data_IF_087328745561
#
_entry.id   IF_087328745561
#
_cell.length_a   1.000
_cell.length_b   1.000
_cell.length_c   1.000
_cell.angle_alpha   90.00
_cell.angle_beta   90.00
_cell.angle_gamma   90.00
#
_symmetry.space_group_name_H-M   'P 1'
#
loop_
_entity.id
_entity.type
_entity.pdbx_description
1 polymer ?
#
# COMPACT_ATOMS: atom_id res chain seq x y z
N UNK A 1 -66.16 13.51 31.29
CA UNK A 1 -64.76 13.39 31.39
C UNK A 1 -64.29 12.47 30.60
N UNK A 2 -63.94 13.25 28.58
CA UNK A 2 -63.60 12.53 27.74
C UNK A 2 -62.31 12.06 28.19
N UNK A 3 -61.85 10.65 28.41
CA UNK A 3 -60.39 10.59 28.02
C UNK A 3 -60.13 10.23 26.80
N UNK A 4 -59.21 11.36 26.38
CA UNK A 4 -58.45 11.33 25.31
C UNK A 4 -57.65 10.13 24.96
N UNK A 5 -57.42 9.44 24.05
CA UNK A 5 -56.58 8.60 23.89
C UNK A 5 -55.33 9.02 23.91
N UNK A 6 -54.38 8.35 24.48
CA UNK A 6 -52.80 8.72 24.61
C UNK A 6 -52.26 8.50 23.70
N UNK A 7 -51.81 9.71 22.79
CA UNK A 7 -51.39 9.21 21.38
C UNK A 7 -50.36 8.68 21.33
N UNK A 8 -50.06 7.18 20.71
CA UNK A 8 -48.64 6.76 20.91
C UNK A 8 -47.89 7.10 20.17
N UNK A 9 -46.89 8.02 21.25
CA UNK A 9 -45.72 8.51 19.95
C UNK A 9 -44.56 7.51 19.88
N UNK A 10 -44.78 7.65 18.30
CA UNK A 10 -44.01 6.24 17.71
C UNK A 10 -42.30 7.04 18.05
N UNK A 11 -41.81 5.83 18.93
CA UNK A 11 -40.32 6.14 20.05
C UNK A 11 -39.00 6.40 18.55
N UNK A 12 -39.37 5.93 17.71
CA UNK A 12 -38.15 6.04 16.61
C UNK A 12 -38.53 6.49 14.91
N UNK A 13 -38.39 6.80 14.29
CA UNK A 13 -39.48 7.72 12.90
C UNK A 13 -38.91 6.24 12.10
N UNK A 14 -39.51 5.83 11.08
CA UNK A 14 -39.24 4.87 10.09
C UNK A 14 -38.08 5.13 9.44
N UNK A 15 -37.77 6.88 9.16
CA UNK A 15 -36.98 7.58 8.32
C UNK A 15 -35.48 7.34 8.78
N UNK A 16 -35.21 7.38 10.18
CA UNK A 16 -34.26 7.19 11.17
C UNK A 16 -33.83 5.18 11.35
N UNK A 17 -34.74 4.72 11.41
CA UNK A 17 -34.19 3.22 11.16
C UNK A 17 -33.75 3.04 9.91
N UNK A 18 -34.76 3.37 8.98
CA UNK A 18 -33.96 3.54 7.28
C UNK A 18 -32.69 3.93 7.26
N UNK A 19 -32.41 5.48 7.85
CA UNK A 19 -30.96 6.05 7.57
C UNK A 19 -29.83 5.10 8.34
N UNK A 20 -30.07 4.37 9.26
CA UNK A 20 -29.25 3.77 10.02
C UNK A 20 -28.87 2.23 9.13
N UNK A 21 -30.05 1.71 8.37
CA UNK A 21 -29.75 0.66 7.95
C UNK A 21 -28.72 1.03 6.41
N UNK A 22 -29.40 2.01 5.67
CA UNK A 22 -28.56 2.62 4.77
C UNK A 22 -27.29 3.07 5.02
N UNK A 23 -26.69 3.13 6.62
CA UNK A 23 -25.72 3.90 6.65
C UNK A 23 -24.63 2.67 6.45
N UNK A 24 -25.33 0.93 7.38
CA UNK A 24 -24.86 -0.01 7.15
C UNK A 24 -24.38 -0.51 5.86
N UNK A 25 -25.65 -0.26 4.77
CA UNK A 25 -25.24 -0.76 3.52
C UNK A 25 -24.20 0.02 2.64
N UNK A 26 -24.05 1.16 2.93
CA UNK A 26 -23.38 2.17 2.29
C UNK A 26 -21.64 1.67 2.75
N UNK A 27 -21.70 1.18 4.37
CA UNK A 27 -20.56 0.86 4.67
C UNK A 27 -20.21 -1.00 4.15
N UNK A 28 -20.90 -1.50 3.70
CA UNK A 28 -20.48 -3.14 3.10
C UNK A 28 -19.81 -2.70 1.96
N UNK A 29 -20.77 -1.59 1.30
CA UNK A 29 -20.37 -1.46 -0.66
C UNK A 29 -19.26 -0.87 -0.63
N UNK A 30 -19.20 -0.23 0.81
CA UNK A 30 -17.35 0.49 0.46
C UNK A 30 -16.35 -0.94 0.95
N UNK A 31 -16.81 -1.73 1.83
CA UNK A 31 -16.22 -2.95 2.05
C UNK A 31 -15.54 -3.76 1.21
N UNK A 32 -17.19 -3.72 0.48
CA UNK A 32 -17.06 -4.92 -0.95
C UNK A 32 -16.19 -4.19 -2.70
N UNK A 33 -16.33 -2.94 -2.39
CA UNK A 33 -14.87 -2.25 -2.86
C UNK A 33 -13.56 -2.42 -2.82
N UNK A 34 -13.45 -1.85 -1.95
CA UNK A 34 -12.20 -2.41 -1.04
C UNK A 34 -11.22 -3.94 -1.00
N UNK A 35 -12.21 -4.78 -1.18
CA UNK A 35 -12.05 -6.53 -1.41
C UNK A 35 -11.65 -6.25 -2.52
N UNK A 36 -12.51 -5.85 -3.59
CA UNK A 36 -12.12 -6.09 -5.45
C UNK A 36 -10.92 -4.75 -5.67
N UNK A 37 -10.83 -4.06 -4.85
CA UNK A 37 -9.50 -3.21 -4.95
C UNK A 37 -8.00 -4.17 -4.78
N UNK A 38 -8.29 -4.98 -4.04
CA UNK A 38 -7.23 -5.67 -2.92
C UNK A 38 -7.05 -7.05 -4.08
N UNK A 39 -8.04 -7.51 -5.06
CA UNK A 39 -7.53 -8.46 -5.82
C UNK A 39 -6.97 -8.06 -7.30
N UNK A 40 -6.89 -6.75 -7.14
CA UNK A 40 -6.23 -5.59 -8.11
C UNK A 40 -4.81 -6.10 -7.93
N UNK A 41 -4.47 -5.29 -6.55
CA UNK A 41 -3.37 -5.59 -5.94
C UNK A 41 -2.46 -6.47 -6.35
N UNK A 42 -3.49 -7.77 -5.64
CA UNK A 42 -2.73 -8.88 -6.19
C UNK A 42 -2.29 -10.05 -7.40
N UNK A 43 -3.36 -9.11 -8.17
CA UNK A 43 -2.87 -9.49 -9.61
C UNK A 43 -1.66 -8.47 -10.03
N UNK A 44 -1.58 -7.23 -9.71
CA UNK A 44 -0.88 -6.45 -10.09
C UNK A 44 1.04 -6.98 -9.69
N UNK A 45 0.37 -7.50 -8.56
CA UNK A 45 1.82 -7.71 -7.46
C UNK A 45 2.29 -9.19 -8.10
N UNK A 46 1.66 -9.81 -8.93
CA UNK A 46 1.96 -11.20 -9.13
C UNK A 46 2.60 -10.99 -10.44
N UNK A 47 1.83 -9.91 -11.88
CA UNK A 47 2.30 -9.40 -12.89
C UNK A 47 3.81 -8.75 -12.38
N UNK A 48 4.25 -8.43 -11.34
CA UNK A 48 5.45 -7.47 -11.13
C UNK A 48 6.35 -8.75 -10.49
N UNK A 49 6.29 -9.50 -10.02
CA UNK A 49 7.26 -11.18 -10.09
C UNK A 49 7.12 -11.66 -11.37
N UNK A 50 6.66 -12.10 -12.03
CA UNK A 50 7.03 -12.20 -13.25
C UNK A 50 7.83 -11.33 -14.32
N UNK A 51 7.65 -10.26 -14.19
CA UNK A 51 8.48 -9.23 -14.48
C UNK A 51 9.53 -9.28 -14.20
N UNK A 52 9.86 -8.93 -13.03
CA UNK A 52 11.20 -9.49 -12.43
C UNK A 52 12.00 -10.71 -12.62
N UNK A 53 11.45 -11.57 -12.61
CA UNK A 53 12.07 -12.99 -13.42
C UNK A 53 12.32 -12.99 -14.94
N UNK A 54 11.70 -12.35 -15.60
CA UNK A 54 11.57 -11.92 -17.10
C UNK A 54 12.99 -10.81 -17.08
N UNK A 55 12.81 -9.55 -16.07
CA UNK A 55 14.02 -8.55 -16.36
C UNK A 55 15.51 -9.64 -16.62
N UNK A 56 15.23 -10.32 -15.18
CA UNK A 56 16.78 -10.91 -14.62
C UNK A 56 17.12 -11.74 -15.79
N UNK A 57 16.47 -12.50 -16.72
CA UNK A 57 16.65 -13.14 -17.70
C UNK A 57 17.23 -12.49 -18.96
N UNK A 58 16.30 -11.90 -19.47
CA UNK A 58 16.96 -10.93 -20.39
C UNK A 58 17.95 -10.06 -20.34
N UNK A 59 18.54 -10.00 -18.87
CA UNK A 59 19.88 -9.17 -18.64
C UNK A 59 20.81 -10.03 -18.54
N UNK A 60 20.68 -11.96 -18.24
CA UNK A 60 21.78 -12.71 -18.75
C UNK A 60 21.82 -12.61 -20.05
N UNK A 61 20.85 -13.25 -20.64
CA UNK A 61 20.48 -13.14 -22.32
C UNK A 61 21.35 -11.92 -22.96
N UNK A 62 21.09 -10.89 -22.88
CA UNK A 62 21.81 -10.26 -23.47
C UNK A 62 23.08 -9.50 -23.32
N UNK A 63 23.73 -9.93 -21.58
CA UNK A 63 25.08 -10.45 -21.37
C UNK A 63 25.84 -11.21 -22.22
N UNK A 64 25.13 -12.35 -22.54
CA UNK A 64 26.02 -13.17 -22.68
C UNK A 64 25.51 -13.34 -24.62
N UNK A 65 25.27 -12.50 -25.38
CA UNK A 65 24.96 -12.53 -26.56
C UNK A 65 24.42 -13.47 -27.32
N UNK A 66 22.82 -13.47 -26.34
CA UNK A 66 22.33 -14.77 -26.73
C UNK A 66 22.66 -16.10 -26.23
N UNK A 67 23.89 -16.49 -25.62
CA UNK A 67 24.34 -17.89 -25.75
C UNK A 67 23.62 -18.32 -24.73
N UNK A 68 23.37 -17.72 -23.20
CA UNK A 68 22.57 -18.03 -22.24
C UNK A 68 21.20 -17.77 -22.02
N UNK A 69 20.09 -18.46 -21.09
CA UNK A 69 18.89 -18.44 -20.74
C UNK A 69 17.91 -18.04 -21.63
N UNK A 70 18.20 -18.54 -23.32
CA UNK A 70 17.05 -18.52 -24.20
C UNK A 70 16.39 -19.12 -24.06
N UNK A 71 16.20 -20.12 -23.23
CA UNK A 71 15.11 -20.82 -22.81
C UNK A 71 14.43 -20.47 -21.80
N UNK A 72 15.07 -20.18 -20.61
CA UNK A 72 14.37 -19.66 -19.33
C UNK A 72 13.48 -18.49 -19.44
N UNK A 73 14.28 -17.50 -20.95
CA UNK A 73 13.37 -16.54 -20.54
C UNK A 73 12.08 -16.44 -21.68
N UNK A 74 12.05 -17.56 -22.58
CA UNK A 74 10.42 -17.64 -22.91
C UNK A 74 9.97 -18.51 -21.57
N UNK A 75 10.11 -19.24 -21.13
CA UNK A 75 9.48 -19.29 -19.79
C UNK A 75 9.20 -18.65 -18.93
N UNK A 76 9.67 -17.37 -18.85
CA UNK A 76 9.42 -15.91 -18.05
C UNK A 76 8.48 -15.18 -18.74
N UNK A 77 8.48 -15.15 -20.30
CA UNK A 77 7.79 -14.41 -21.10
C UNK A 77 6.00 -14.85 -21.26
N UNK A 78 6.45 -16.02 -21.09
CA UNK A 78 4.96 -17.17 -20.94
C UNK A 78 4.35 -16.89 -19.80
N UNK A 79 4.80 -17.04 -18.72
CA UNK A 79 4.61 -16.73 -17.13
C UNK A 79 4.22 -15.32 -17.08
N UNK A 80 4.67 -14.18 -17.50
CA UNK A 80 4.12 -12.81 -17.40
C UNK A 80 2.99 -12.48 -18.45
N UNK A 81 2.84 -13.18 -19.66
CA UNK A 81 1.68 -12.85 -20.23
C UNK A 81 0.49 -13.41 -19.90
N UNK A 82 0.63 -14.24 -19.33
CA UNK A 82 -0.30 -14.64 -18.62
C UNK A 82 -1.00 -14.41 -16.99
N UNK A 83 0.09 -13.91 -15.93
CA UNK A 83 -0.01 -12.97 -15.14
C UNK A 83 -0.88 -11.37 -15.90
N UNK A 84 -0.47 -10.78 -17.29
CA UNK A 84 -0.95 -9.67 -17.66
C UNK A 84 -2.00 -10.02 -18.34
N UNK A 85 -2.71 -11.17 -18.55
CA UNK A 85 -4.62 -11.47 -18.82
C UNK A 85 -4.87 -11.92 -18.22
N UNK A 86 -4.43 -11.95 -16.84
CA UNK A 86 -5.31 -11.65 -15.55
C UNK A 86 -5.67 -10.61 -14.79
N UNK A 87 -4.38 -9.51 -14.81
CA UNK A 87 -4.57 -8.29 -14.59
C UNK A 87 -5.55 -8.18 -15.17
N UNK A 88 -5.59 -7.86 -16.83
CA UNK A 88 -6.33 -7.30 -17.82
C UNK A 88 -8.07 -7.49 -17.98
N UNK A 89 -7.94 -9.11 -17.37
CA UNK A 89 -9.17 -9.79 -17.15
C UNK A 89 -10.11 -9.03 -15.78
N UNK A 90 -9.66 -8.67 -14.82
CA UNK A 90 -9.91 -8.15 -13.10
C UNK A 90 -10.35 -6.95 -13.92
N UNK A 91 -8.99 -5.62 -14.37
CA UNK A 91 -9.81 -4.63 -14.51
C UNK A 91 -10.85 -4.52 -15.55
N UNK A 92 -10.92 -5.14 -16.43
CA UNK A 92 -12.04 -5.34 -17.16
C UNK A 92 -13.63 -5.63 -16.40
N UNK A 93 -13.09 -6.44 -15.65
CA UNK A 93 -14.55 -6.81 -14.69
C UNK A 93 -14.83 -5.87 -13.79
N UNK A 94 -13.46 -4.62 -13.22
CA UNK A 94 -14.33 -3.99 -12.04
C UNK A 94 -14.45 -2.20 -12.72
N UNK A 95 -13.42 -2.09 -13.67
CA UNK A 95 -13.65 -0.68 -14.10
C UNK A 95 -14.26 -0.20 -15.95
N UNK A 96 -14.52 -1.53 -16.43
CA UNK A 96 -14.83 -1.27 -17.65
C UNK A 96 -15.91 -1.57 -18.59
N UNK A 97 -17.28 -2.08 -17.54
CA UNK A 97 -18.49 -2.28 -17.45
C UNK A 97 -19.35 -1.11 -18.00
N UNK A 98 -20.58 -0.76 -18.25
CA UNK A 98 -20.90 -0.31 -19.32
C UNK A 98 -21.93 1.08 -18.72
N UNK A 99 -21.73 1.05 -17.21
CA UNK A 99 -21.69 1.85 -16.40
C UNK A 99 -20.55 3.27 -15.77
N UNK A 100 -20.25 4.42 -16.11
CA UNK A 100 -19.31 5.22 -15.52
C UNK A 100 -19.26 4.88 -14.11
N UNK A 101 -17.93 4.32 -14.43
CA UNK A 101 -17.46 4.02 -12.98
C UNK A 101 -16.85 4.96 -12.38
N UNK A 102 -17.55 4.90 -10.93
CA UNK A 102 -17.38 6.00 -9.80
C UNK A 102 -16.13 5.56 -8.93
N UNK A 103 -14.90 5.68 -10.12
CA UNK A 103 -13.75 5.28 -9.29
C UNK A 103 -12.63 6.46 -9.40
N UNK A 104 -11.72 6.52 -8.26
CA UNK A 104 -11.18 7.48 -8.13
C UNK A 104 -10.16 7.62 -9.19
N UNK A 105 -9.70 8.84 -9.69
CA UNK A 105 -9.12 9.59 -10.89
C UNK A 105 -7.87 8.87 -10.62
N UNK A 106 -6.99 9.24 -9.36
CA UNK A 106 -5.84 8.82 -9.55
C UNK A 106 -5.34 7.78 -10.05
N UNK A 107 -5.84 6.58 -9.04
CA UNK A 107 -5.83 5.41 -9.30
C UNK A 107 -6.06 4.92 -10.42
N UNK A 108 -7.69 5.21 -11.08
CA UNK A 108 -7.64 5.13 -12.73
C UNK A 108 -6.29 5.64 -13.40
N UNK A 109 -5.67 7.16 -13.48
CA UNK A 109 -4.66 7.15 -13.99
C UNK A 109 -3.51 6.70 -14.19
N UNK A 110 -3.27 6.00 -12.44
CA UNK A 110 -1.82 5.07 -12.28
C UNK A 110 -2.29 3.98 -13.32
N UNK A 111 -3.17 3.39 -12.83
CA UNK A 111 -3.69 2.21 -13.88
C UNK A 111 -3.52 1.90 -15.32
N UNK A 112 -4.23 3.42 -15.72
CA UNK A 112 -3.86 3.50 -17.72
C UNK A 112 -2.40 3.99 -17.70
N UNK A 113 -1.69 4.75 -17.14
CA UNK A 113 -0.18 4.57 -17.41
C UNK A 113 0.67 2.95 -17.42
N UNK A 114 0.22 2.36 -16.43
CA UNK A 114 0.55 0.94 -16.29
C UNK A 114 0.17 0.20 -17.16
N UNK A 115 -0.84 0.14 -17.89
CA UNK A 115 -1.60 -0.65 -18.81
C UNK A 115 -0.69 -0.29 -20.26
N UNK A 116 -0.76 1.06 -20.22
CA UNK A 116 -0.23 1.40 -21.97
C UNK A 116 1.39 1.35 -21.37
N UNK A 117 2.19 1.15 -20.52
CA UNK A 117 3.60 0.56 -20.72
C UNK A 117 3.19 -1.08 -20.34
N UNK A 118 2.83 -1.77 -20.29
CA UNK A 118 1.97 -3.17 -20.33
C UNK A 118 2.14 -3.42 -22.08
N UNK A 119 1.24 -2.82 -22.27
CA UNK A 119 1.07 -3.06 -24.05
C UNK A 119 2.33 -2.86 -24.99
N UNK A 120 3.37 -2.29 -24.53
CA UNK A 120 4.76 -2.24 -25.10
C UNK A 120 5.63 -3.38 -25.17
N UNK A 121 5.13 -4.10 -24.17
CA UNK A 121 6.18 -5.17 -23.51
C UNK A 121 6.24 -6.12 -24.87
N UNK A 122 5.53 -6.46 -25.70
CA UNK A 122 5.88 -7.67 -26.89
C UNK A 122 7.11 -6.85 -27.80
N UNK A 123 6.80 -4.91 -28.16
CA UNK A 123 8.19 -4.61 -28.49
C UNK A 123 9.47 -4.91 -27.71
N UNK A 124 9.07 -4.30 -26.52
CA UNK A 124 10.30 -3.98 -25.72
C UNK A 124 11.06 -5.91 -25.84
N UNK A 125 10.22 -7.12 -25.89
CA UNK A 125 10.84 -8.42 -25.62
C UNK A 125 11.22 -8.83 -27.51
N UNK A 126 10.79 -8.23 -28.32
CA UNK A 126 11.24 -8.35 -29.43
C UNK A 126 12.67 -8.00 -29.66
N UNK A 127 12.97 -6.43 -29.05
CA UNK A 127 14.29 -5.70 -29.06
C UNK A 127 15.24 -6.26 -28.17
N UNK A 128 14.69 -6.86 -27.34
CA UNK A 128 15.61 -7.99 -26.19
C UNK A 128 16.12 -9.36 -27.16
N UNK A 129 15.31 -9.54 -27.75
CA UNK A 129 15.32 -11.20 -28.60
C UNK A 129 16.21 -10.99 -29.94
N UNK A 130 16.49 -9.49 -30.68
CA UNK A 130 17.10 -8.72 -31.33
C UNK A 130 18.32 -8.50 -31.31
N UNK A 131 18.54 -8.51 -29.68
CA UNK A 131 19.65 -8.15 -29.03
C UNK A 131 19.94 -6.58 -29.63
N UNK A 132 19.22 -5.59 -29.75
CA UNK A 132 18.80 -4.01 -30.27
C UNK A 132 19.03 -3.35 -28.82
N UNK A 133 19.04 -4.20 -27.92
CA UNK A 133 19.13 -3.48 -26.42
C UNK A 133 20.34 -3.83 -25.64
N UNK A 134 21.73 -2.60 -24.67
CA UNK A 134 22.36 -3.08 -24.28
C UNK A 134 21.26 -3.80 -22.71
N UNK A 135 21.89 -4.50 -22.30
CA UNK A 135 21.78 -5.09 -20.63
C UNK A 135 20.72 -3.91 -19.65
N UNK A 136 21.40 -3.22 -19.72
CA UNK A 136 21.58 -2.06 -18.53
C UNK A 136 20.08 -1.09 -19.28
N UNK A 137 20.09 -0.79 -20.85
CA UNK A 137 18.60 -0.10 -21.44
C UNK A 137 17.44 -1.28 -20.86
N UNK A 138 17.63 -2.42 -21.18
CA UNK A 138 16.93 -3.42 -20.87
C UNK A 138 16.02 -3.10 -19.47
N UNK A 139 16.98 -3.29 -18.40
CA UNK A 139 17.00 -3.49 -17.02
C UNK A 139 16.37 -2.04 -16.76
N UNK A 140 16.54 -1.02 -17.38
CA UNK A 140 15.75 0.22 -16.88
C UNK A 140 14.21 0.12 -17.49
N UNK A 141 14.20 -0.62 -18.70
CA UNK A 141 12.66 -0.34 -19.32
C UNK A 141 12.00 -1.16 -18.60
N UNK A 142 12.22 -2.33 -17.64
CA UNK A 142 11.61 -3.50 -17.33
C UNK A 142 11.25 -2.29 -15.54
N UNK A 143 12.59 -2.06 -15.20
CA UNK A 143 12.15 -1.17 -13.62
C UNK A 143 10.96 -0.06 -13.78
N UNK A 144 10.92 0.76 -15.12
CA UNK A 144 10.16 1.50 -15.11
C UNK A 144 8.87 1.09 -15.57
N UNK A 145 8.66 0.39 -16.33
CA UNK A 145 7.26 -0.88 -16.06
C UNK A 145 6.85 -1.08 -14.72
N UNK A 146 7.74 -1.63 -13.38
CA UNK A 146 7.46 -2.30 -12.49
C UNK A 146 7.60 -0.97 -11.65
N UNK A 147 7.91 0.12 -11.20
CA UNK A 147 7.52 1.33 -10.64
C UNK A 147 6.64 1.78 -10.96
N UNK A 148 6.04 1.56 -12.38
CA UNK A 148 4.42 2.10 -12.84
C UNK A 148 3.70 1.20 -12.27
N UNK A 149 3.57 -0.52 -12.16
CA UNK A 149 2.56 -0.94 -11.27
C UNK A 149 2.59 -0.96 -10.06
N UNK A 150 4.03 -0.67 -8.90
CA UNK A 150 4.04 -0.44 -7.80
C UNK A 150 3.23 0.47 -6.98
N UNK A 151 3.29 1.89 -8.35
CA UNK A 151 2.38 2.89 -8.14
C UNK A 151 0.58 3.02 -8.11
N UNK A 152 0.20 1.76 -8.53
CA UNK A 152 -1.02 0.96 -8.81
C UNK A 152 -1.13 1.16 -7.10
N UNK A 153 -0.77 -0.19 -6.81
CA UNK A 153 -0.61 -0.52 -5.61
C UNK A 153 -0.47 0.81 -4.33
N UNK A 154 0.56 1.50 -4.43
CA UNK A 154 0.26 2.96 -3.67
C UNK A 154 -0.46 3.42 -3.78
N UNK A 155 -1.61 3.82 -4.86
CA UNK A 155 -2.77 4.77 -5.08
C UNK A 155 -4.02 3.92 -4.58
N UNK A 156 -3.74 2.58 -4.63
CA UNK A 156 -4.84 1.35 -4.10
C UNK A 156 -4.77 1.79 -2.70
N UNK A 157 -3.99 1.91 -1.99
CA UNK A 157 -3.36 2.30 -0.71
C UNK A 157 -4.05 3.79 0.24
N UNK A 158 -3.98 4.64 -0.91
CA UNK A 158 -4.52 5.48 0.16
C UNK A 158 -5.93 5.77 -0.40
N UNK A 159 -6.21 5.08 -1.16
CA UNK A 159 -7.98 5.06 -0.98
C UNK A 159 -8.67 4.29 -0.46
N UNK A 160 -7.94 3.38 0.61
CA UNK A 160 -8.27 2.17 1.29
C UNK A 160 -8.92 3.12 2.44
N UNK A 161 -10.42 2.43 3.19
CA UNK A 161 -10.94 3.35 3.93
C UNK A 161 -11.63 2.59 5.15
N UNK A 162 -10.42 1.16 5.40
CA UNK A 162 -10.20 0.73 6.61
C UNK A 162 -8.84 0.77 7.08
N UNK A 163 -8.51 1.02 8.44
CA UNK A 163 -7.25 1.36 9.00
C UNK A 163 -6.64 0.11 9.13
N UNK A 164 -6.95 -0.91 8.95
CA UNK A 164 -6.03 -2.51 8.89
C UNK A 164 -5.90 -2.95 7.92
N UNK A 165 -7.04 -2.93 6.96
CA UNK A 165 -6.28 -2.95 4.85
C UNK A 165 -5.68 -2.05 4.86
N UNK A 166 -5.44 -0.61 5.35
CA UNK A 166 -4.37 0.59 5.03
C UNK A 166 -3.25 0.06 5.29
N UNK A 167 -3.16 -0.63 7.03
CA UNK A 167 -1.48 -0.53 7.41
C UNK A 167 -1.10 -1.88 6.77
N UNK A 168 -1.95 -2.78 6.21
CA UNK A 168 -1.09 -4.16 5.55
C UNK A 168 -0.79 -3.64 4.15
N UNK A 169 -1.22 -2.90 3.45
CA UNK A 169 -1.48 -2.51 1.89
C UNK A 169 -0.07 -1.15 2.43
N UNK A 170 0.19 -0.70 3.32
CA UNK A 170 1.23 0.14 2.87
C UNK A 170 2.04 -0.86 3.82
N UNK A 171 2.53 -1.68 4.24
CA UNK A 171 3.29 -2.81 4.73
C UNK A 171 3.83 -3.48 3.04
N UNK A 172 2.83 -4.29 2.82
CA UNK A 172 2.48 -4.68 1.32
C UNK A 172 3.60 -4.00 0.11
N UNK A 173 3.29 -2.63 0.08
CA UNK A 173 3.89 -1.66 -0.68
C UNK A 173 5.49 -1.43 -0.52
N UNK A 174 5.56 -1.55 1.01
CA UNK A 174 6.91 -1.23 1.33
C UNK A 174 7.98 -2.45 0.60
N UNK A 175 6.97 -3.18 1.48
CA UNK A 175 8.01 -4.90 1.11
C UNK A 175 8.39 -5.15 -0.37
N UNK A 176 7.41 -5.21 -1.52
CA UNK A 176 7.88 -5.15 -2.43
C UNK A 176 8.80 -4.06 -3.50
N UNK A 177 8.68 -2.79 -2.99
CA UNK A 177 9.86 -1.65 -2.99
C UNK A 177 11.00 -1.89 -2.48
N UNK A 178 10.90 -2.79 -1.55
CA UNK A 178 12.34 -3.38 -1.15
C UNK A 178 12.68 -4.34 -2.16
N UNK A 179 12.07 -5.50 -2.70
CA UNK A 179 12.44 -6.20 -3.33
C UNK A 179 11.99 -5.48 -4.82
N UNK A 180 11.88 -4.93 -5.15
CA UNK A 180 12.36 -4.40 -6.52
C UNK A 180 13.78 -3.80 -6.34
N UNK A 181 14.21 -2.96 -5.45
CA UNK A 181 15.55 -2.93 -5.27
C UNK A 181 16.78 -3.57 -5.30
N UNK A 182 16.10 -4.73 -4.56
CA UNK A 182 16.80 -6.00 -4.54
C UNK A 182 17.05 -6.84 -6.07
N UNK A 183 16.03 -6.95 -6.96
CA UNK A 183 16.34 -7.11 -8.41
C UNK A 183 16.77 -6.05 -9.03
N UNK A 184 16.65 -4.72 -8.65
CA UNK A 184 18.22 -4.27 -9.54
C UNK A 184 19.02 -4.36 -8.86
N UNK A 185 19.73 -4.28 -7.76
CA UNK A 185 20.75 -4.95 -7.33
C UNK A 185 21.54 -5.29 -7.98
N UNK A 186 20.42 -7.03 -7.98
CA UNK A 186 20.96 -8.01 -9.20
C UNK A 186 21.42 -7.77 -10.41
N UNK A 187 20.33 -6.80 -10.56
CA UNK A 187 21.47 -6.87 -12.72
C UNK A 187 22.11 -5.89 -12.35
N UNK A 188 22.21 -4.95 -11.54
CA UNK A 188 23.47 -4.13 -12.03
C UNK A 188 24.86 -4.81 -11.63
N UNK A 189 24.82 -5.54 -9.90
CA UNK A 189 25.76 -6.59 -9.86
C UNK A 189 26.20 -7.64 -10.77
N UNK A 190 25.37 -7.91 -11.64
CA UNK A 190 25.66 -9.25 -12.66
C UNK A 190 26.16 -8.66 -13.43
N UNK A 191 25.84 -6.93 -14.46
CA UNK A 191 26.20 -6.11 -14.98
C UNK A 191 27.79 -6.29 -14.55
N UNK A 192 27.98 -5.39 -13.59
CA UNK A 192 29.71 -5.30 -13.42
C UNK A 192 30.49 -6.38 -13.10
N UNK A 193 30.17 -7.60 -12.47
CA UNK A 193 30.65 -9.10 -12.62
C UNK A 193 30.90 -9.40 -14.26
N UNK A 194 30.13 -8.96 -15.24
CA UNK A 194 30.10 -9.76 -16.51
C UNK A 194 31.55 -8.59 -16.93
N UNK A 195 31.66 -7.20 -16.69
CA UNK A 195 32.19 -6.16 -16.98
C UNK A 195 33.77 -6.20 -16.40
N UNK A 196 33.98 -7.39 -15.52
CA UNK A 196 35.11 -7.80 -15.12
C UNK A 196 36.06 -6.70 -14.21
N UNK A 197 35.27 -5.67 -13.69
CA UNK A 197 35.26 -4.25 -13.07
C UNK A 197 34.21 -3.76 -12.44
N UNK A 198 34.66 -2.87 -11.49
CA UNK A 198 33.65 -1.90 -10.68
C UNK A 198 34.12 -0.86 -10.39
N UNK A 199 33.41 0.43 -11.27
CA UNK A 199 33.99 1.43 -10.72
C UNK A 199 33.22 2.09 -9.91
N UNK A 200 33.70 3.18 -9.32
CA UNK A 200 33.18 4.67 -8.35
C UNK A 200 31.92 4.63 -8.10
N UNK A 201 31.12 4.48 -9.39
CA UNK A 201 29.78 5.45 -9.09
C UNK A 201 28.62 3.85 -9.84
N UNK A 202 29.26 2.52 -10.00
CA UNK A 202 28.56 1.10 -9.80
C UNK A 202 28.55 1.09 -8.38
N UNK A 203 29.81 0.58 -7.81
CA UNK A 203 29.54 0.73 -6.27
C UNK A 203 28.57 1.68 -5.59
N UNK A 204 28.86 2.84 -5.68
CA UNK A 204 27.68 4.13 -5.16
C UNK A 204 26.51 3.38 -5.40
N UNK A 205 25.95 3.16 -6.61
CA UNK A 205 24.92 2.88 -7.01
C UNK A 205 24.13 1.76 -6.28
N UNK A 206 24.96 0.61 -6.34
CA UNK A 206 24.96 -0.22 -5.38
C UNK A 206 24.67 -0.09 -3.98
N UNK A 207 25.28 0.55 -3.49
CA UNK A 207 24.77 1.16 -1.95
C UNK A 207 23.85 1.78 -2.11
N UNK A 208 23.24 2.66 -2.89
CA UNK A 208 22.15 3.45 -2.59
C UNK A 208 21.10 2.38 -2.91
N UNK A 209 21.21 1.32 -4.05
CA UNK A 209 19.89 0.33 -3.58
C UNK A 209 20.06 -0.19 -2.60
N UNK A 210 20.82 -1.10 -1.85
CA UNK A 210 20.96 -1.86 -0.27
C UNK A 210 20.50 -0.66 0.86
N UNK A 211 20.71 0.96 1.09
CA UNK A 211 20.27 1.26 1.67
C UNK A 211 18.39 1.97 1.44
N UNK A 212 18.42 1.74 -0.11
CA UNK A 212 16.97 1.99 -0.41
C UNK A 212 15.99 0.39 0.21
N UNK A 213 16.54 -0.58 0.10
CA UNK A 213 15.80 -1.74 0.35
C UNK A 213 15.76 -1.70 2.23
N UNK A 214 16.74 -0.97 3.00
CA UNK A 214 17.26 -1.00 4.70
C UNK A 214 15.61 -0.65 4.88
N UNK A 215 15.65 0.78 3.91
CA UNK A 215 14.54 2.08 4.94
C UNK A 215 13.22 1.48 4.14
N UNK A 216 13.12 0.43 3.10
CA UNK A 216 11.70 0.47 2.87
C UNK A 216 11.04 -0.59 3.88
N UNK A 217 12.08 -1.55 3.99
CA UNK A 217 12.08 -3.02 5.10
C UNK A 217 11.66 -2.36 6.33
N UNK A 218 12.23 -0.86 6.95
CA UNK A 218 12.16 -0.37 7.90
C UNK A 218 10.78 -0.02 8.03
N UNK A 219 10.23 0.87 7.65
CA UNK A 219 8.59 1.31 7.24
C UNK A 219 7.71 0.04 7.33
N UNK A 220 7.90 -1.33 6.47
CA UNK A 220 7.49 -2.55 6.44
C UNK A 220 7.13 -2.94 7.81
N UNK A 221 8.48 -3.17 8.72
CA UNK A 221 8.16 -3.23 10.24
C UNK A 221 7.34 -2.04 11.15
N UNK A 222 7.45 -1.22 10.49
CA UNK A 222 6.37 -0.58 11.47
C UNK A 222 5.00 -0.59 11.39
N UNK A 223 4.34 -0.75 9.78
CA UNK A 223 3.30 -1.27 9.68
C UNK A 223 2.95 -2.78 9.61
N UNK A 224 3.42 -3.80 9.74
CA UNK A 224 3.54 -5.63 10.09
C UNK A 224 3.12 -5.45 11.33
N UNK A 225 2.57 -6.88 11.32
CA UNK A 225 2.79 -7.58 12.56
C UNK A 225 3.68 -8.51 12.97
N UNK A 226 3.49 -9.23 14.14
CA UNK A 226 5.00 -9.87 14.62
C UNK A 226 5.14 -10.70 13.79
N UNK A 227 4.10 -11.95 13.30
CA UNK A 227 4.71 -12.70 12.08
C UNK A 227 5.11 -12.54 11.00
N UNK A 228 5.18 -11.32 10.39
CA UNK A 228 5.62 -11.14 9.22
C UNK A 228 7.00 -10.29 9.31
N UNK A 229 7.04 -10.12 10.84
CA UNK A 229 8.51 -9.19 11.32
C UNK A 229 9.65 -10.39 11.78
N UNK A 230 9.09 -11.38 11.88
CA UNK A 230 9.65 -12.37 12.57
C UNK A 230 10.11 -13.50 11.35
N UNK A 231 8.98 -13.39 10.40
CA UNK A 231 9.96 -14.13 8.59
C UNK A 231 10.91 -12.95 8.17
N UNK A 232 10.85 -11.68 8.07
CA UNK A 232 11.95 -10.66 7.68
C UNK A 232 13.05 -11.16 8.49
N UNK A 233 13.47 -11.36 9.83
CA UNK A 233 14.35 -11.57 10.46
C UNK A 233 14.54 -12.90 10.23
N UNK A 234 14.24 -13.71 9.89
CA UNK A 234 14.24 -15.40 9.37
C UNK A 234 15.18 -14.92 8.17
N UNK A 235 14.71 -14.47 7.28
CA UNK A 235 15.22 -13.91 5.65
C UNK A 235 16.53 -13.15 6.22
N UNK A 236 16.66 -12.19 6.86
CA UNK A 236 18.33 -11.91 6.83
C UNK A 236 18.94 -12.74 7.57
N UNK A 237 18.77 -13.75 8.26
CA UNK A 237 19.46 -15.00 8.79
C UNK A 237 19.51 -15.90 7.71
N UNK A 238 18.66 -15.92 7.08
CA UNK A 238 19.50 -17.21 5.84
C UNK A 238 20.32 -17.28 5.20
N UNK A 239 20.92 -18.77 4.50
CA UNK A 239 22.28 -18.95 3.98
C UNK A 239 22.01 -17.63 2.32
N UNK A 240 21.34 -17.39 1.99
CA UNK A 240 20.97 -16.50 1.12
C UNK A 240 21.36 -14.64 1.46
N UNK A 241 20.83 -14.81 2.48
CA UNK A 241 21.16 -12.95 2.82
C UNK A 241 22.77 -12.99 3.72
N UNK A 242 22.95 -13.94 4.04
CA UNK A 242 24.97 -14.27 4.44
C UNK A 242 25.74 -14.11 3.15
N UNK A 243 25.20 -15.17 1.72
CA UNK A 243 25.80 -15.21 0.86
C UNK A 243 25.97 -13.39 0.30
N UNK A 244 24.59 -12.88 -0.24
CA UNK A 244 24.72 -11.57 -0.67
C UNK A 244 25.43 -10.66 0.11
N UNK A 245 25.44 -10.69 1.81
CA UNK A 245 26.45 -9.87 2.36
C UNK A 245 27.78 -9.63 1.86
N UNK A 246 28.27 -11.41 1.87
CA UNK A 246 29.82 -11.15 1.39
C UNK A 246 29.99 -11.02 0.13
N UNK A 247 29.02 -11.23 -0.82
CA UNK A 247 29.44 -10.61 -2.28
C UNK A 247 29.09 -8.70 -2.44
N UNK A 248 28.53 -8.53 -1.59
CA UNK A 248 28.59 -6.89 -1.35
C UNK A 248 29.90 -6.27 -0.78
N UNK A 249 29.94 -6.91 0.57
CA UNK A 249 31.66 -6.68 1.02
C UNK A 249 32.73 -6.91 -0.55
N UNK A 250 32.74 -7.60 -0.89
CA UNK A 250 33.52 -7.97 -2.10
C UNK A 250 33.63 -7.26 -3.39
N UNK A 251 32.41 -6.49 -3.45
CA UNK A 251 31.67 -5.46 -4.11
C UNK A 251 32.54 -4.08 -3.63
N UNK A 252 32.54 -3.78 -2.69
CA UNK A 252 32.67 -2.57 -1.73
C UNK A 252 34.65 -2.41 -1.80
N UNK A 253 34.96 -3.68 -1.82
CA UNK A 253 36.69 -3.67 -1.80
C UNK A 253 36.91 -3.29 -3.76
N UNK A 254 36.76 -3.69 -4.00
CA UNK A 254 36.72 -3.38 -5.62
C UNK A 254 36.57 -2.23 -6.94
N UNK A 255 36.45 -1.31 -6.04
CA UNK A 255 35.95 0.12 -5.88
C UNK A 255 37.56 1.09 -6.72
N UNK A 256 37.86 0.23 -6.67
CA UNK A 256 39.57 0.44 -7.32
C UNK A 256 39.86 0.38 -9.26
N UNK A 257 38.63 -0.45 -9.44
CA UNK A 257 39.05 -1.27 -10.61
C UNK A 257 39.57 -2.94 -10.61
N UNK A 258 39.59 -2.85 -9.59
CA UNK A 258 40.50 -4.61 -9.70
C UNK A 258 39.96 -5.14 -10.80
N UNK A 259 40.61 -5.95 -11.31
CA UNK A 259 39.90 -7.32 -12.47
C UNK A 259 39.38 -8.30 -11.36
N UNK A 260 38.22 -8.63 -12.03
CA UNK A 260 37.37 -9.99 -11.26
C UNK A 260 37.18 -10.91 -12.01
N UNK A 261 36.73 -12.19 -12.06
CA UNK A 261 36.62 -13.19 -12.86
C UNK A 261 35.15 -13.23 -13.19
N UNK A 262 34.60 -12.86 -14.23
CA UNK A 262 33.24 -12.43 -14.51
C UNK A 262 32.46 -13.94 -14.61
N UNK A 263 32.98 -15.22 -14.18
CA UNK A 263 32.55 -16.35 -13.34
C UNK A 263 31.21 -15.96 -12.74
N UNK A 264 31.70 -15.09 -11.60
CA UNK A 264 31.23 -14.42 -10.36
C UNK A 264 29.65 -13.97 -10.54
N UNK A 265 29.75 -13.83 -12.12
CA UNK A 265 28.38 -13.21 -12.22
C UNK A 265 27.46 -14.15 -12.20
N UNK A 266 27.46 -15.21 -12.61
CA UNK A 266 26.78 -16.49 -12.45
C UNK A 266 26.07 -16.79 -10.79
N UNK A 267 27.19 -17.03 -9.88
CA UNK A 267 26.89 -16.84 -8.61
C UNK A 267 26.58 -16.15 -8.09
N UNK A 268 26.41 -14.82 -8.01
CA UNK A 268 25.86 -13.50 -7.86
C UNK A 268 24.36 -13.50 -8.47
N UNK A 269 24.06 -14.27 -9.08
CA UNK A 269 22.31 -13.69 -9.75
C UNK A 269 22.36 -15.06 -9.01
N UNK A 270 22.40 -16.31 -8.91
CA UNK A 270 22.14 -17.07 -8.27
C UNK A 270 21.66 -16.74 -7.03
N UNK A 271 22.59 -16.39 -6.11
CA UNK A 271 22.73 -15.66 -4.96
C UNK A 271 21.38 -15.02 -4.57
N UNK A 272 21.63 -13.81 -5.40
CA UNK A 272 20.66 -13.03 -5.23
C UNK A 272 18.85 -13.39 -5.57
N UNK A 273 19.31 -14.56 -6.98
CA UNK A 273 17.96 -14.81 -6.95
C UNK A 273 17.14 -15.74 -5.91
N UNK A 274 17.93 -16.72 -5.15
CA UNK A 274 17.84 -17.39 -3.82
C UNK A 274 17.30 -16.56 -2.96
N UNK A 275 17.59 -14.63 -2.68
CA UNK A 275 17.23 -14.28 -1.44
C UNK A 275 15.88 -13.77 -2.29
N UNK A 276 15.65 -13.06 -3.08
CA UNK A 276 14.58 -12.92 -4.02
C UNK A 276 13.53 -14.16 -3.64
N UNK A 277 13.76 -14.74 -4.09
CA UNK A 277 12.44 -15.95 -4.29
C UNK A 277 12.06 -16.19 -2.57
N UNK A 278 13.02 -16.34 -1.66
CA UNK A 278 12.35 -16.30 -0.27
C UNK A 278 11.70 -14.74 0.15
N UNK A 279 11.95 -13.70 -0.41
CA UNK A 279 11.03 -12.22 -0.18
C UNK A 279 9.63 -12.67 -0.86
N UNK A 280 9.63 -13.79 -1.91
CA UNK A 280 8.97 -13.32 -2.59
C UNK A 280 7.42 -14.43 -1.80
N UNK A 281 7.90 -15.30 -0.95
CA UNK A 281 7.10 -15.95 -0.05
C UNK A 281 6.70 -15.01 1.51
N UNK A 282 7.33 -13.92 1.55
CA UNK A 282 6.73 -13.47 2.66
C UNK A 282 5.95 -12.59 1.82
N UNK A 283 6.00 -12.49 0.69
CA UNK A 283 4.82 -11.47 -0.45
C UNK A 283 3.99 -12.08 -0.62
N UNK A 284 3.98 -13.35 -0.79
CA UNK A 284 2.71 -14.31 -0.42
C UNK A 284 2.47 -14.17 0.69
N UNK A 285 2.32 -14.38 1.61
CA UNK A 285 2.08 -14.82 2.73
C UNK A 285 1.15 -13.00 3.65
N UNK A 286 1.72 -11.90 3.14
CA UNK A 286 1.29 -10.50 2.91
C UNK A 286 -0.47 -10.70 2.29
N UNK A 287 0.11 -10.73 0.98
CA UNK A 287 -1.32 -11.02 -0.15
C UNK A 287 -2.37 -11.82 0.71
N UNK A 288 -1.83 -13.00 1.02
CA UNK A 288 -3.33 -13.76 1.43
C UNK A 288 -3.77 -13.14 2.66
N UNK A 289 -2.96 -12.79 4.08
CA UNK A 289 -3.68 -12.33 4.53
C UNK A 289 -4.42 -10.85 4.87
N UNK A 290 -4.36 -9.77 3.44
CA UNK A 290 -4.79 -9.19 2.47
C UNK A 290 -6.22 -9.21 2.50
N UNK A 291 -5.87 -10.33 1.63
CA UNK A 291 -7.25 -11.45 1.42
C UNK A 291 -8.21 -11.99 2.22
N UNK A 292 -7.57 -12.26 3.18
CA UNK A 292 -8.66 -12.92 4.39
C UNK A 292 -9.73 -11.74 5.53
N UNK A 293 -8.15 -10.45 5.42
CA UNK A 293 -8.91 -9.30 6.32
C UNK A 293 -9.65 -8.42 5.39
N UNK A 294 -9.95 -8.58 4.53
CA UNK A 294 -10.67 -7.97 3.27
C UNK A 294 -12.04 -8.85 3.07
N UNK A 295 -12.05 -9.81 3.30
CA UNK A 295 -13.19 -10.93 3.35
C UNK A 295 -13.70 -11.08 4.43
N UNK A 296 -13.03 -11.13 5.87
CA UNK A 296 -13.55 -11.13 6.71
C UNK A 296 -14.13 -9.79 7.46
N UNK A 297 -13.77 -8.61 6.84
CA UNK A 297 -14.43 -7.35 7.18
C UNK A 297 -15.55 -7.18 6.51
N UNK A 298 -16.15 -7.88 5.20
CA UNK A 298 -17.34 -7.93 4.48
C UNK A 298 -17.93 -9.08 5.37
N UNK A 299 -17.83 -9.66 5.92
CA UNK A 299 -18.74 -11.03 6.56
C UNK A 299 -18.86 -9.90 7.78
N UNK A 300 -17.76 -9.91 8.39
CA UNK A 300 -18.62 -9.02 9.42
C UNK A 300 -19.55 -8.13 9.64
N UNK A 301 -19.38 -6.77 8.58
CA UNK A 301 -20.64 -6.16 8.62
C UNK A 301 -21.72 -6.38 7.74
N UNK A 302 -21.52 -8.01 6.94
CA UNK A 302 -22.98 -8.25 6.33
C UNK A 302 -24.01 -9.16 8.24
N UNK A 303 -23.18 -9.75 8.97
CA UNK A 303 -23.64 -10.15 10.07
C UNK A 303 -24.04 -8.97 10.75
N UNK A 304 -23.04 -8.29 11.27
CA UNK A 304 -23.98 -6.90 11.81
C UNK A 304 -25.07 -6.12 11.37
N UNK A 305 -25.04 -6.33 10.00
CA UNK A 305 -26.23 -5.41 9.49
C UNK A 305 -27.30 -6.24 9.91
N UNK A 306 -27.24 -7.92 9.81
CA UNK A 306 -28.46 -8.69 10.01
C UNK A 306 -28.62 -8.44 11.78
N UNK A 307 -27.41 -8.89 12.70
CA UNK A 307 -28.20 -8.47 13.61
C UNK A 307 -28.98 -7.23 14.00
N UNK A 308 -28.62 -5.77 13.34
CA UNK A 308 -29.35 -4.38 13.85
C UNK A 308 -30.61 -4.78 12.89
N UNK A 309 -30.95 -5.71 11.80
CA UNK A 309 -32.29 -5.57 11.33
C UNK A 309 -33.04 -6.53 12.36
N UNK A 310 -32.44 -7.40 12.84
CA UNK A 310 -32.78 -8.46 14.00
C UNK A 310 -33.39 -7.08 15.05
N UNK A 311 -32.60 -6.68 15.76
CA UNK A 311 -32.73 -5.72 16.80
C UNK A 311 -34.59 -4.72 16.48
N UNK A 312 -33.78 -3.99 15.37
CA UNK A 312 -34.97 -3.12 14.79
C UNK A 312 -35.99 -3.35 14.98
N UNK A 313 -36.50 -4.70 14.57
CA UNK A 313 -37.54 -6.04 14.07
C UNK A 313 -38.12 -5.48 15.72
N UNK A 314 -37.32 -6.41 16.72
CA UNK A 314 -37.63 -6.20 18.00
C UNK A 314 -38.24 -5.12 18.55
N UNK A 315 -37.59 -4.26 18.14
CA UNK A 315 -38.32 -2.44 18.84
C UNK A 315 -39.83 -2.52 18.27
N UNK A 316 -39.73 -2.76 16.96
CA UNK A 316 -41.35 -2.65 16.28
C UNK A 316 -42.30 -3.25 17.33
N UNK A 317 -41.67 -4.39 17.83
CA UNK A 317 -42.98 -5.45 18.70
C UNK A 317 -42.91 -4.40 20.12
N UNK A 318 -41.85 -4.17 20.65
CA UNK A 318 -41.94 -3.88 21.85
C UNK A 318 -42.56 -2.26 22.10
N UNK A 319 -43.87 -2.07 22.28
CA UNK A 319 -44.34 -0.45 22.99
C UNK A 319 -43.54 -0.25 24.06
N UNK A 320 -43.01 0.77 24.25
CA UNK A 320 -42.11 1.26 25.04
C UNK A 320 -42.99 2.55 25.90
N UNK A 321 -43.20 1.96 27.73
CA UNK A 321 -43.96 2.35 28.33
C UNK A 321 -43.40 3.09 29.66
N UNK A 322 -42.47 3.54 29.40
CA UNK A 322 -41.35 4.07 30.35
C UNK A 322 -40.22 5.05 30.08
N UNK A 323 -40.13 5.67 29.72
CA UNK A 323 -39.00 6.83 29.43
C UNK A 323 -39.08 8.30 28.62
N UNK A 324 -37.79 8.72 28.75
CA UNK A 324 -38.05 10.31 28.18
C UNK A 324 -37.31 10.13 26.93
N UNK A 325 -37.85 10.32 25.57
CA UNK A 325 -37.19 10.92 24.30
C UNK A 325 -36.67 11.62 24.29
N UNK A 326 -35.94 12.75 25.55
CA UNK A 326 -34.61 13.37 24.98
C UNK A 326 -33.61 13.34 25.30
N UNK A 327 -33.08 11.48 25.84
CA UNK A 327 -32.24 12.01 26.35
C UNK A 327 -30.98 11.58 25.33
N UNK A 328 -31.21 11.47 24.06
CA UNK A 328 -30.30 11.52 23.11
C UNK A 328 -30.03 13.33 22.55
N UNK A 329 -30.57 14.13 23.33
CA UNK A 329 -30.29 15.63 23.28
C UNK A 329 -29.51 16.41 24.17
N UNK A 330 -29.28 14.95 25.60
CA UNK A 330 -28.83 15.71 27.05
C UNK A 330 -27.64 14.77 27.32
N UNK A 331 -26.87 13.89 26.35
CA UNK A 331 -26.26 13.44 26.25
C UNK A 331 -25.15 14.43 25.52
N UNK A 332 -24.17 14.65 26.26
CA UNK A 332 -22.87 15.27 25.38
C UNK A 332 -21.76 14.91 25.09
N UNK A 333 -21.85 13.42 25.33
CA UNK A 333 -21.29 12.56 24.67
C UNK A 333 -21.35 11.71 23.47
N UNK A 334 -22.33 12.19 22.89
CA UNK A 334 -22.67 12.16 21.39
C UNK A 334 -22.14 13.48 20.26
N UNK A 335 -21.47 11.94 19.36
CA UNK A 335 -20.83 12.54 18.32
C UNK A 335 -21.53 13.46 17.53
N UNK A 336 -21.27 15.19 17.89
CA UNK A 336 -21.67 15.97 16.67
C UNK A 336 -22.79 16.93 17.50
N UNK A 337 -23.19 16.14 18.43
CA UNK A 337 -24.42 16.77 19.87
C UNK A 337 -23.68 17.68 21.20
N UNK A 338 -21.99 17.91 20.74
CA UNK A 338 -21.14 18.63 21.70
C UNK A 338 -21.68 20.29 21.85
N UNK A 339 -21.75 20.83 22.75
CA UNK A 339 -21.74 22.43 22.64
C UNK A 339 -19.87 22.85 22.45
N UNK A 340 -19.35 23.73 22.51
CA UNK A 340 -18.55 24.21 21.95
C UNK A 340 -17.79 24.62 23.65
N UNK A 341 -18.24 23.51 24.64
CA UNK A 341 -17.33 23.44 25.55
C UNK A 341 -16.09 22.79 25.70
N UNK A 342 -14.92 23.42 26.77
CA UNK A 342 -13.91 22.84 26.51
C UNK A 342 -13.61 21.63 26.56
N UNK A 343 -12.94 20.70 26.23
CA UNK A 343 -12.33 19.32 26.21
C UNK A 343 -12.26 18.59 27.87
N UNK A 344 -11.69 19.83 28.57
CA UNK A 344 -11.64 19.66 29.94
C UNK A 344 -12.74 19.50 31.03
N UNK A 345 -14.12 19.91 30.39
CA UNK A 345 -15.04 19.54 31.45
C UNK A 345 -16.08 18.90 31.33
N UNK A 346 -15.83 17.89 30.26
CA UNK A 346 -16.61 17.07 29.55
C UNK A 346 -16.51 15.49 30.30
N UNK A 347 -15.32 15.36 31.09
CA UNK A 347 -15.04 14.08 31.72
C UNK A 347 -15.32 14.66 33.18
N UNK A 348 -15.57 15.14 33.68
CA UNK A 348 -16.32 15.49 34.68
C UNK A 348 -18.05 15.56 34.92
N UNK A 349 -18.67 15.86 34.11
CA UNK A 349 -19.76 15.75 34.18
C UNK A 349 -20.57 13.86 33.61
N UNK A 350 -19.61 13.59 34.12
CA UNK A 350 -20.03 11.96 34.26
C UNK A 350 -21.39 11.62 34.86
N UNK A 351 -22.41 11.16 34.70
CA UNK A 351 -23.59 10.54 34.91
C UNK A 351 -24.40 11.46 36.17
N UNK A 352 -24.92 12.33 35.73
CA UNK A 352 -25.96 12.62 36.62
C UNK A 352 -26.96 11.53 36.98
N UNK A 353 -27.70 11.56 37.98
CA UNK A 353 -28.12 10.16 38.70
C UNK A 353 -29.83 10.08 37.57
N UNK A 354 -30.17 11.05 36.55
CA UNK A 354 -31.04 11.17 36.10
C UNK A 354 -31.13 10.08 34.47
N UNK A 355 -29.88 9.68 34.36
CA UNK A 355 -30.10 8.26 33.08
C UNK A 355 -30.27 7.20 33.59
N UNK A 356 -30.47 6.43 34.86
CA UNK A 356 -30.28 5.31 35.35
C UNK A 356 -32.33 4.94 35.08
N UNK A 357 -33.17 5.52 34.90
CA UNK A 357 -34.30 4.85 34.37
C UNK A 357 -35.09 4.91 33.42
N UNK A 358 -34.47 4.61 32.26
CA UNK A 358 -34.54 4.20 31.28
C UNK A 358 -34.23 3.04 30.21
N UNK A 359 -35.08 2.31 30.49
CA UNK A 359 -34.48 0.48 30.00
C UNK A 359 -35.11 0.61 28.70
N UNK A 360 -36.21 0.98 27.91
CA UNK A 360 -36.57 0.62 26.53
C UNK A 360 -35.45 1.56 25.46
N UNK A 361 -35.21 2.76 25.68
CA UNK A 361 -34.97 4.19 25.20
C UNK A 361 -33.41 3.60 25.00
N UNK A 362 -32.77 2.79 26.15
CA UNK A 362 -31.25 2.76 25.88
C UNK A 362 -30.54 1.79 24.69
N UNK A 363 -31.06 0.75 24.20
CA UNK A 363 -30.94 -0.07 23.35
C UNK A 363 -30.61 0.37 22.04
N UNK A 364 -32.10 1.07 21.60
CA UNK A 364 -31.03 1.92 20.25
C UNK A 364 -30.38 2.77 20.41
N UNK A 365 -30.61 3.37 21.64
CA UNK A 365 -29.49 4.72 21.66
C UNK A 365 -28.17 4.49 21.69
N UNK A 366 -28.05 3.25 22.65
CA UNK A 366 -26.71 2.61 22.54
C UNK A 366 -26.14 1.67 21.48
N UNK A 367 -27.01 1.57 19.95
CA UNK A 367 -26.83 1.53 18.89
C UNK A 367 -26.48 2.49 18.23
N UNK A 368 -26.92 3.84 18.12
CA UNK A 368 -26.32 4.44 17.30
C UNK A 368 -25.24 5.32 18.00
N UNK A 369 -25.06 5.18 19.32
CA UNK A 369 -23.61 5.67 19.93
C UNK A 369 -22.78 4.85 19.75
N UNK A 370 -22.97 3.28 19.53
CA UNK A 370 -22.03 2.47 19.43
C UNK A 370 -21.48 2.68 17.95
N UNK A 371 -22.52 3.05 17.17
CA UNK A 371 -22.44 2.94 15.67
C UNK A 371 -21.46 4.55 15.58
N UNK A 372 -21.66 6.08 16.18
CA UNK A 372 -20.74 6.86 15.81
C UNK A 372 -19.39 6.39 16.31
N UNK A 373 -19.24 6.26 17.27
CA UNK A 373 -18.07 5.66 18.53
C UNK A 373 -17.01 4.69 17.05
N UNK A 374 -17.55 3.95 16.86
CA UNK A 374 -17.01 2.90 15.55
C UNK A 374 -16.51 3.93 14.51
N UNK A 375 -17.30 5.12 14.33
CA UNK A 375 -16.75 5.42 12.77
C UNK A 375 -15.81 6.72 13.45
N UNK A 376 -15.65 7.43 14.20
CA UNK A 376 -14.68 8.11 14.91
C UNK A 376 -13.76 7.11 15.42
N UNK A 377 -13.42 6.26 15.95
CA UNK A 377 -12.54 5.31 16.01
C UNK A 377 -11.85 4.95 14.94
N UNK A 378 -12.58 4.25 14.17
CA UNK A 378 -11.61 4.01 12.49
C UNK A 378 -11.43 5.47 11.73
N UNK A 379 -11.70 6.51 11.86
CA UNK A 379 -11.51 7.97 11.21
C UNK A 379 -9.79 7.59 11.73
N UNK A 380 -9.63 8.04 12.93
CA UNK A 380 -8.79 8.28 13.60
C UNK A 380 -7.67 6.98 13.91
N UNK A 381 -7.89 6.10 13.22
CA UNK A 381 -7.20 4.67 12.87
C UNK A 381 -6.23 4.83 11.25
N UNK A 382 -7.40 5.30 10.70
CA UNK A 382 -7.26 5.83 9.43
C UNK A 382 -6.25 6.92 8.93
N UNK A 383 -6.02 7.87 9.75
CA UNK A 383 -5.70 8.95 9.72
C UNK A 383 -4.65 8.61 9.99
N UNK A 384 -3.94 7.82 10.98
CA UNK A 384 -2.59 7.21 11.77
C UNK A 384 -1.89 6.10 10.52
N UNK A 385 -3.02 5.87 10.00
CA UNK A 385 -2.01 4.88 8.85
C UNK A 385 -1.84 5.51 7.71
N UNK A 386 -2.63 6.37 7.11
CA UNK A 386 -2.59 7.11 5.64
C UNK A 386 -1.14 8.03 6.30
N UNK A 387 -0.98 8.65 7.46
CA UNK A 387 0.32 9.58 7.46
C UNK A 387 1.42 9.17 6.85
N UNK A 388 1.77 7.57 6.84
CA UNK A 388 3.18 7.38 6.51
C UNK A 388 2.77 7.04 4.69
N UNK A 389 1.47 7.51 4.28
CA UNK A 389 1.54 7.41 2.91
C UNK A 389 1.67 8.90 2.06
N UNK A 390 1.04 9.87 3.31
CA UNK A 390 1.65 11.05 2.74
C UNK A 390 3.23 11.74 3.11
N UNK A 391 3.53 11.29 4.32
CA UNK A 391 5.38 11.26 4.24
C UNK A 391 6.02 10.72 3.00
N UNK A 392 5.36 9.69 2.52
CA UNK A 392 5.96 8.98 1.25
C UNK A 392 5.62 10.01 -0.12
N UNK A 393 4.40 10.33 -0.04
CA UNK A 393 4.15 11.33 -1.49
C UNK A 393 5.20 12.58 -1.09
N UNK A 394 5.23 13.16 -0.37
CA UNK A 394 6.28 14.55 0.12
C UNK A 394 7.20 13.98 -0.35
N UNK A 395 8.03 12.98 0.39
CA UNK A 395 9.34 12.28 -0.11
C UNK A 395 10.06 12.55 -1.77
N UNK A 396 8.64 11.49 -2.58
CA UNK A 396 8.32 11.30 -3.56
C UNK A 396 8.45 12.38 -4.48
N UNK A 397 7.94 13.93 -3.88
CA UNK A 397 7.43 15.21 -4.45
C UNK A 397 8.66 15.75 -4.54
N UNK A 398 9.21 15.65 -3.27
CA UNK A 398 10.45 16.40 -2.86
C UNK A 398 11.54 15.99 -3.93
N UNK A 399 11.89 14.81 -4.08
CA UNK A 399 12.75 14.05 -5.20
C UNK A 399 12.08 14.52 -6.27
N UNK A 400 11.13 14.56 -7.19
CA UNK A 400 10.87 14.99 -8.43
C UNK A 400 11.51 16.73 -8.20
N UNK A 401 11.40 17.63 -7.33
CA UNK A 401 11.64 18.75 -7.51
C UNK A 401 13.45 18.51 -7.84
N UNK A 402 13.75 17.86 -6.54
CA UNK A 402 15.29 18.04 -6.45
C UNK A 402 15.95 17.17 -8.00
N UNK A 403 15.27 16.78 -8.53
CA UNK A 403 15.88 16.03 -9.57
C UNK A 403 15.40 17.00 -10.60
N UNK A 404 14.62 17.85 -11.12
CA UNK A 404 14.09 18.85 -11.94
C UNK A 404 15.06 20.21 -11.56
N UNK A 405 15.18 20.38 -10.24
CA UNK A 405 16.40 21.90 -9.96
C UNK A 405 17.86 21.23 -10.26
N UNK A 406 18.04 19.93 -9.98
CA UNK A 406 19.67 19.77 -9.84
C UNK A 406 19.81 18.53 -10.83
N UNK A 407 19.03 18.35 -12.09
CA UNK A 407 19.67 17.32 -13.17
C UNK A 407 19.87 16.03 -12.78
N UNK A 408 19.49 16.21 -11.56
CA UNK A 408 20.10 14.35 -10.56
C UNK A 408 19.15 13.42 -11.30
N UNK A 409 19.60 12.01 -11.28
CA UNK A 409 19.25 10.60 -11.27
C UNK A 409 18.52 10.82 -9.94
N UNK A 410 17.25 9.88 -9.30
CA UNK A 410 16.08 9.45 -8.82
C UNK A 410 17.10 9.20 -7.12
N UNK A 411 17.84 8.41 -7.56
CA UNK A 411 18.54 7.77 -6.23
C UNK A 411 19.53 8.65 -5.43
N UNK A 412 20.13 9.72 -6.50
CA UNK A 412 21.09 10.74 -6.33
C UNK A 412 20.06 11.79 -5.27
N UNK A 413 19.14 12.10 -5.89
CA UNK A 413 17.94 13.23 -5.24
C UNK A 413 17.50 12.68 -3.99
N UNK A 414 17.28 11.30 -3.98
CA UNK A 414 16.72 10.42 -2.29
C UNK A 414 17.85 10.70 -1.63
N UNK A 415 19.79 10.22 -1.77
CA UNK A 415 20.25 10.45 -1.13
C UNK A 415 20.98 11.65 -0.96
N UNK A 416 20.65 12.64 -1.41
CA UNK A 416 20.59 14.55 -1.29
C UNK A 416 20.13 14.82 0.11
N UNK A 417 18.54 14.28 -0.05
CA UNK A 417 17.11 14.51 1.17
C UNK A 417 17.84 14.03 2.03
N UNK A 418 18.52 12.70 2.09
CA UNK A 418 19.13 12.15 3.22
C UNK A 418 20.15 13.10 3.67
N UNK A 419 21.22 13.02 2.80
CA UNK A 419 22.33 13.98 3.46
C UNK A 419 21.47 15.25 4.52
N UNK A 420 20.87 16.08 3.58
CA UNK A 420 20.49 17.46 4.48
C UNK A 420 19.85 16.91 5.80
N UNK A 421 18.68 15.29 5.70
CA UNK A 421 17.89 15.39 6.97
C UNK A 421 19.14 14.78 8.31
N UNK A 422 20.40 14.36 7.81
CA UNK A 422 20.94 13.95 8.59
C UNK A 422 22.13 15.35 9.14
N UNK A 423 22.26 16.27 8.20
CA UNK A 423 23.34 17.34 8.90
C UNK A 423 21.95 18.38 9.61
N UNK A 424 20.67 17.79 9.36
CA UNK A 424 19.74 18.82 9.74
C UNK A 424 18.90 18.53 11.44
N UNK A 425 19.57 17.02 11.41
CA UNK A 425 18.97 16.10 12.59
C UNK A 425 17.10 16.10 12.63
N UNK A 426 17.40 15.84 11.22
CA UNK A 426 15.61 15.92 11.01
C UNK A 426 15.09 14.52 10.48
N UNK A 427 13.47 14.13 9.97
CA UNK A 427 13.18 13.44 9.69
C UNK A 427 13.41 13.82 8.03
N UNK A 428 13.11 12.85 7.38
CA UNK A 428 13.49 12.86 6.20
C UNK A 428 12.22 13.55 5.16
N UNK A 429 11.20 13.39 5.74
CA UNK A 429 9.59 13.58 5.82
C UNK A 429 9.61 15.30 6.02
N UNK A 430 10.26 15.52 7.10
CA UNK A 430 10.02 17.40 7.24
C UNK A 430 11.13 18.09 6.04
N UNK A 431 12.09 17.47 5.96
CA UNK A 431 12.99 17.92 4.91
C UNK A 431 12.15 17.96 3.05
N UNK A 432 11.26 16.93 3.04
CA UNK A 432 10.74 16.95 1.70
C UNK A 432 9.57 18.07 1.83
N UNK A 433 8.72 18.30 3.30
CA UNK A 433 8.00 19.50 3.12
C UNK A 433 8.44 20.58 3.10
N UNK A 434 9.63 21.03 3.85
CA UNK A 434 10.52 22.04 3.85
C UNK A 434 10.83 22.51 2.06
N UNK A 435 11.42 21.75 1.36
CA UNK A 435 11.49 21.90 -0.18
C UNK A 435 10.41 22.00 -0.89
N UNK A 436 9.42 20.99 -0.86
CA UNK A 436 7.83 21.26 -1.60
C UNK A 436 7.50 22.86 -1.20
N UNK A 437 7.07 22.98 0.65
CA UNK A 437 6.68 24.42 0.50
C UNK A 437 7.69 25.36 0.05
N UNK A 438 8.75 25.33 -0.58
CA UNK A 438 9.32 26.60 -0.71
C UNK A 438 9.56 26.24 -2.39
N UNK A 439 9.00 25.69 -2.79
CA UNK A 439 8.79 25.25 -4.06
C UNK A 439 7.74 26.28 -4.58
N UNK A 440 6.60 25.85 -4.05
CA UNK A 440 5.00 26.35 -4.23
C UNK A 440 5.32 27.80 -4.35
N UNK A 441 6.07 28.41 -2.77
CA UNK A 441 5.96 29.70 -2.56
C UNK A 441 6.51 30.12 -3.67
N UNK A 442 7.62 29.37 -4.22
CA UNK A 442 8.79 30.49 -5.65
C UNK A 442 7.27 30.12 -6.53
N UNK A 443 6.65 29.60 -7.04
CA UNK A 443 6.02 28.75 -8.18
C UNK A 443 4.64 29.80 -8.21
N UNK A 444 4.13 30.57 -6.83
CA UNK A 444 3.05 31.36 -6.39
C UNK A 444 3.69 33.10 -6.68
N UNK A 445 5.05 32.95 -6.83
CA UNK A 445 5.81 34.73 -6.93
C UNK A 445 6.01 34.83 -8.16
N UNK A 446 5.67 33.54 -9.32
CA UNK A 446 6.01 34.29 -10.70
C UNK A 446 5.00 33.62 -11.37
#
# INVERSE_FOLDING_TARGET
>A
MLHEPEQTIALCSDATKRFLLAAKHAEITVLEQLSSNCRIVIAVRELIHELQKERGASNIFLASKGERYAAERMQYVSASEQAESMLKSHLKSLYLTDEITTGNPRLLSSITLAMQATDYLPRLREQVSKQLLTPLESTRAYSRLVASLLTVIFEAADIASDPTITRLLVALFNFMQAKEYAGQERAWGAIGFAETHFDVRLCEKLAALQHAQEHHFSIFCEFSCKPHKDALDALNKSPAAIDITQLRNMIAQLGDGSPIAGEISEVWFDVATRRMDAMQTIEVALTEALTQQANSKVADAKNEMANHQQLLTRFNDEHATDGSPLTLLFDPSMPGLAEDTKEDEIKTLSLNEQTKTLSAHRSFYDLLRSQAQHIEDMGRELEEAKRAIQEQKLIGRAKLVVMEQFGLSENNAYRRLQKQAMSENTTIAAIAAKIVNITTKTTAQR
#
